data_IF_269218937667
#
_entry.id   IF_269218937667
#
_cell.length_a   1.000
_cell.length_b   1.000
_cell.length_c   1.000
_cell.angle_alpha   90.00
_cell.angle_beta   90.00
_cell.angle_gamma   90.00
#
_symmetry.space_group_name_H-M   'P 1'
#
loop_
_entity.id
_entity.type
_entity.pdbx_description
1 polymer ?
#
# COMPACT_ATOMS: atom_id res chain seq x y z
N UNK A 1 -20.99 -55.61 -24.11
CA UNK A 1 -22.06 -54.84 -23.88
C UNK A 1 -22.05 -53.56 -23.76
N UNK A 2 -22.43 -52.46 -24.28
CA UNK A 2 -22.44 -51.12 -24.90
C UNK A 2 -21.11 -50.78 -25.30
N UNK A 3 -20.58 -50.10 -26.52
CA UNK A 3 -21.19 -49.19 -28.01
C UNK A 3 -21.71 -47.80 -27.61
N UNK A 4 -21.53 -47.62 -28.02
CA UNK A 4 -21.84 -45.68 -28.54
C UNK A 4 -21.60 -44.63 -27.70
N UNK A 5 -21.30 -43.38 -28.26
CA UNK A 5 -21.26 -42.60 -29.46
C UNK A 5 -20.53 -42.00 -29.59
N UNK A 6 -20.30 -41.35 -31.04
CA UNK A 6 -19.47 -40.12 -31.81
C UNK A 6 -20.41 -39.21 -31.47
N UNK A 7 -20.34 -37.86 -31.35
CA UNK A 7 -19.29 -36.73 -31.91
C UNK A 7 -20.47 -35.58 -32.68
N UNK A 8 -19.83 -33.83 -32.73
CA UNK A 8 -20.24 -33.31 -34.14
C UNK A 8 -21.19 -32.41 -33.05
N UNK A 9 -21.56 -31.44 -33.03
CA UNK A 9 -21.06 -29.94 -34.18
C UNK A 9 -20.35 -28.67 -33.25
N UNK A 10 -20.09 -27.95 -33.40
CA UNK A 10 -19.53 -26.80 -34.55
C UNK A 10 -20.59 -25.33 -34.49
N UNK A 11 -20.10 -24.48 -34.31
CA UNK A 11 -20.68 -23.36 -34.86
C UNK A 11 -21.74 -22.07 -34.10
N UNK A 12 -21.14 -21.10 -33.66
CA UNK A 12 -21.91 -19.87 -34.42
C UNK A 12 -21.05 -18.78 -33.68
N UNK A 13 -20.01 -17.72 -34.11
CA UNK A 13 -20.41 -16.68 -34.71
C UNK A 13 -20.71 -15.56 -33.76
N UNK A 14 -19.20 -14.46 -33.68
CA UNK A 14 -19.32 -12.66 -34.28
C UNK A 14 -19.88 -11.99 -33.55
N UNK A 15 -19.05 -10.98 -32.99
CA UNK A 15 -19.20 -9.63 -32.56
C UNK A 15 -19.72 -9.13 -31.46
N UNK A 16 -19.40 -8.06 -30.73
CA UNK A 16 -19.38 -7.07 -31.37
C UNK A 16 -18.03 -6.14 -30.09
N UNK A 17 -17.46 -5.72 -31.00
CA UNK A 17 -16.51 -4.35 -30.27
C UNK A 17 -17.30 -3.14 -29.27
N UNK A 18 -16.30 -3.20 -28.49
CA UNK A 18 -16.07 -1.52 -28.07
C UNK A 18 -14.97 -0.94 -27.27
N UNK A 19 -14.05 -0.94 -28.24
CA UNK A 19 -13.05 0.00 -27.51
C UNK A 19 -13.22 1.39 -27.11
N UNK A 20 -12.66 1.78 -25.53
CA UNK A 20 -13.52 2.90 -24.73
C UNK A 20 -11.95 3.67 -25.00
N UNK A 21 -11.37 3.87 -25.94
CA UNK A 21 -10.42 5.02 -25.47
C UNK A 21 -10.97 6.65 -25.33
N UNK A 22 -10.85 6.71 -24.29
CA UNK A 22 -11.37 8.17 -23.80
C UNK A 22 -9.46 9.02 -23.65
N UNK A 23 -9.36 9.55 -25.16
CA UNK A 23 -8.40 10.65 -25.17
C UNK A 23 -9.10 11.86 -24.43
N UNK A 24 -9.08 12.28 -22.91
CA UNK A 24 -9.73 13.59 -22.81
C UNK A 24 -8.73 14.95 -23.02
N UNK A 25 -8.84 15.58 -24.26
CA UNK A 25 -8.04 16.93 -24.52
C UNK A 25 -8.80 17.77 -23.92
N UNK A 26 -7.88 18.97 -23.47
CA UNK A 26 -8.12 19.82 -22.35
C UNK A 26 -9.25 20.50 -22.86
N UNK A 27 -10.45 21.18 -21.63
CA UNK A 27 -10.98 22.13 -21.77
C UNK A 27 -9.92 23.13 -21.39
N UNK A 28 -9.46 24.16 -22.36
CA UNK A 28 -9.46 26.14 -21.60
C UNK A 28 -10.67 26.53 -21.24
N UNK A 29 -10.85 26.32 -20.48
CA UNK A 29 -11.35 27.83 -20.63
C UNK A 29 -10.96 28.86 -20.12
N UNK A 30 -11.38 29.88 -21.31
CA UNK A 30 -10.87 31.13 -21.27
C UNK A 30 -11.76 31.81 -20.51
N UNK A 31 -10.39 33.23 -19.57
CA UNK A 31 -11.12 34.60 -18.62
C UNK A 31 -12.02 35.10 -19.45
N UNK A 32 -13.52 35.35 -19.12
CA UNK A 32 -14.28 36.57 -19.23
C UNK A 32 -13.80 37.18 -18.13
N UNK A 33 -12.93 38.48 -18.61
CA UNK A 33 -12.75 39.90 -18.20
C UNK A 33 -14.27 40.84 -18.76
N UNK A 34 -14.93 41.08 -17.82
CA UNK A 34 -16.02 42.03 -17.46
C UNK A 34 -15.73 43.29 -16.41
N UNK A 35 -15.02 44.75 -17.73
CA UNK A 35 -14.84 45.79 -16.70
C UNK A 35 -15.79 46.53 -15.55
N UNK A 36 -15.72 47.72 -15.16
CA UNK A 36 -16.15 48.82 -14.01
C UNK A 36 -16.65 48.39 -12.83
N UNK A 37 -16.55 49.07 -11.80
CA UNK A 37 -16.12 50.08 -11.18
C UNK A 37 -16.40 50.06 -9.85
N UNK A 38 -15.41 51.49 -9.04
CA UNK A 38 -15.08 51.91 -7.81
C UNK A 38 -16.47 51.63 -6.83
N UNK A 39 -16.32 51.06 -5.60
CA UNK A 39 -17.29 51.65 -4.63
C UNK A 39 -17.01 50.57 -3.35
N UNK A 40 -16.42 51.01 -2.20
CA UNK A 40 -15.82 50.46 -1.07
C UNK A 40 -16.88 49.19 -0.01
N UNK A 41 -16.49 48.49 0.00
CA UNK A 41 -17.23 47.85 1.53
C UNK A 41 -16.43 46.93 1.57
N UNK A 42 -16.48 47.06 3.63
CA UNK A 42 -15.50 46.49 4.31
C UNK A 42 -16.11 44.83 4.03
N UNK A 43 -15.29 43.84 3.48
CA UNK A 43 -15.85 42.29 3.73
C UNK A 43 -14.39 41.44 4.15
N UNK A 44 -14.66 41.41 5.67
CA UNK A 44 -13.86 39.95 6.18
C UNK A 44 -14.39 38.85 5.29
N UNK A 45 -13.48 38.41 4.75
CA UNK A 45 -13.03 37.57 3.63
C UNK A 45 -12.89 36.02 4.40
N UNK A 46 -13.35 36.04 5.72
CA UNK A 46 -13.10 34.51 6.33
C UNK A 46 -13.57 33.55 5.03
N UNK A 47 -12.08 32.97 4.48
CA UNK A 47 -11.56 32.04 3.90
C UNK A 47 -12.36 31.32 4.93
N UNK A 48 -12.66 29.89 4.60
CA UNK A 48 -12.78 28.85 5.74
C UNK A 48 -11.24 28.03 5.49
N UNK A 49 -10.58 28.19 6.75
CA UNK A 49 -9.38 27.53 6.34
C UNK A 49 -9.77 25.68 6.48
N UNK A 50 -9.91 25.53 5.43
CA UNK A 50 -9.49 24.32 5.25
C UNK A 50 -8.13 23.67 6.05
N UNK A 51 -8.31 22.89 7.32
CA UNK A 51 -7.15 22.43 7.86
C UNK A 51 -6.64 21.42 6.77
N UNK A 52 -5.36 21.98 6.16
CA UNK A 52 -4.43 21.15 5.56
C UNK A 52 -4.06 20.11 6.40
N UNK A 53 -4.46 19.01 6.05
CA UNK A 53 -3.83 17.78 6.51
C UNK A 53 -3.33 17.88 7.11
N UNK A 54 -2.80 17.50 8.38
CA UNK A 54 -1.97 17.63 9.45
C UNK A 54 -0.80 16.25 8.43
N UNK A 55 0.79 16.63 8.45
CA UNK A 55 1.37 15.68 7.35
C UNK A 55 1.58 14.56 8.68
N UNK A 56 1.70 13.26 7.62
CA UNK A 56 1.75 12.33 8.69
C UNK A 56 3.29 12.38 9.45
N UNK A 57 3.13 12.08 10.75
CA UNK A 57 4.47 12.18 11.65
C UNK A 57 4.97 10.69 11.54
N UNK A 58 3.94 9.28 11.46
CA UNK A 58 4.58 8.07 11.42
C UNK A 58 4.29 7.05 10.56
N UNK A 59 4.79 6.16 10.43
CA UNK A 59 4.42 4.69 9.65
C UNK A 59 4.90 3.61 10.24
N UNK A 60 4.02 2.68 9.43
CA UNK A 60 3.92 1.28 9.69
C UNK A 60 4.80 0.82 8.38
N UNK A 61 6.00 0.29 8.02
CA UNK A 61 6.31 -0.17 7.29
C UNK A 61 6.53 -1.90 7.59
N UNK A 62 6.24 -2.54 6.33
CA UNK A 62 5.55 -4.16 6.23
C UNK A 62 6.76 -4.56 5.16
N UNK A 63 7.69 -5.63 5.83
CA UNK A 63 9.17 -6.13 5.17
C UNK A 63 8.45 -7.15 4.76
N UNK A 64 8.90 -8.20 3.83
CA UNK A 64 9.11 -9.58 3.80
C UNK A 64 10.39 -9.83 4.19
N UNK A 65 11.16 -10.65 5.11
CA UNK A 65 12.11 -11.27 5.70
C UNK A 65 12.21 -12.83 5.33
N UNK A 66 13.47 -13.12 4.39
CA UNK A 66 13.95 -14.50 4.73
C UNK A 66 14.85 -14.79 5.45
N UNK A 67 14.71 -16.26 6.28
CA UNK A 67 15.64 -16.01 7.36
C UNK A 67 15.99 -17.20 6.89
N UNK A 68 15.79 -18.14 6.01
CA UNK A 68 16.48 -19.48 5.60
C UNK A 68 16.51 -19.58 4.29
N UNK A 69 16.49 -21.03 3.47
CA UNK A 69 16.18 -20.98 2.08
C UNK A 69 14.92 -21.30 1.37
N UNK A 70 13.54 -21.03 2.22
CA UNK A 70 12.23 -20.57 1.36
C UNK A 70 11.65 -20.18 2.92
N UNK A 71 11.76 -20.27 4.09
CA UNK A 71 10.85 -19.90 5.26
C UNK A 71 11.14 -18.25 5.39
N UNK A 72 9.58 -17.48 4.92
CA UNK A 72 9.59 -16.29 5.25
C UNK A 72 8.62 -15.94 6.30
N UNK A 73 8.58 -14.66 6.87
CA UNK A 73 8.10 -13.60 7.28
C UNK A 73 7.81 -12.38 6.95
N UNK A 74 6.38 -12.18 7.27
CA UNK A 74 6.01 -10.63 7.34
C UNK A 74 6.32 -10.34 8.10
N UNK A 75 7.18 -8.83 8.50
CA UNK A 75 7.30 -8.24 9.87
C UNK A 75 6.87 -6.72 9.54
N UNK A 76 6.52 -6.53 10.74
CA UNK A 76 5.91 -4.81 10.57
C UNK A 76 6.81 -4.10 11.39
N UNK A 77 7.28 -2.72 10.79
CA UNK A 77 8.43 -2.19 11.58
C UNK A 77 7.78 -1.10 11.79
N UNK A 78 7.62 -0.06 12.33
CA UNK A 78 6.75 1.23 13.15
C UNK A 78 8.13 2.39 13.28
N UNK A 79 7.61 3.62 13.00
CA UNK A 79 9.06 4.70 13.35
C UNK A 79 8.07 5.99 12.16
N UNK A 80 9.12 6.89 11.97
CA UNK A 80 8.89 8.16 11.90
C UNK A 80 8.27 7.69 9.97
N UNK A 81 6.84 8.79 9.75
CA UNK A 81 6.85 8.91 8.26
C UNK A 81 7.64 8.74 7.56
N UNK A 82 7.48 8.42 6.86
CA UNK A 82 8.46 8.97 4.97
C UNK A 82 9.79 8.87 5.15
N UNK A 83 10.17 8.09 5.74
CA UNK A 83 11.93 7.58 6.64
C UNK A 83 11.75 6.23 6.14
N UNK A 84 12.72 5.72 5.27
CA UNK A 84 12.72 4.03 4.92
C UNK A 84 13.31 3.46 5.95
N UNK A 85 12.52 2.53 6.81
CA UNK A 85 13.33 1.33 7.64
C UNK A 85 14.51 0.71 7.09
N UNK A 86 15.21 0.94 8.03
CA UNK A 86 16.42 0.13 7.89
C UNK A 86 16.60 -1.35 8.63
N UNK A 87 16.37 -2.17 8.47
CA UNK A 87 15.77 -3.74 9.31
C UNK A 87 17.32 -3.78 10.01
N UNK A 88 18.00 -3.18 9.24
CA UNK A 88 19.73 -3.73 10.02
C UNK A 88 20.09 -2.99 11.59
N UNK A 89 20.32 -3.72 12.80
CA UNK A 89 21.11 -2.73 13.86
C UNK A 89 21.71 -1.38 13.58
N UNK A 90 21.13 -0.44 13.58
CA UNK A 90 21.11 1.19 13.62
C UNK A 90 21.07 1.68 14.88
N UNK A 91 21.76 2.59 15.20
CA UNK A 91 21.73 3.19 16.83
C UNK A 91 21.57 4.90 16.39
N UNK A 92 20.89 5.81 17.00
CA UNK A 92 19.41 5.56 17.63
C UNK A 92 18.56 4.15 16.57
N UNK A 93 17.70 3.72 16.96
CA UNK A 93 16.90 2.75 16.26
C UNK A 93 16.13 3.70 16.31
N UNK A 94 15.38 4.17 14.81
CA UNK A 94 14.43 4.74 15.20
C UNK A 94 12.90 4.21 14.40
N UNK A 95 13.36 2.63 14.35
CA UNK A 95 12.38 1.88 14.08
C UNK A 95 12.07 0.74 14.77
N UNK A 96 11.01 0.09 15.30
CA UNK A 96 10.80 -0.93 15.97
C UNK A 96 9.70 -2.05 15.53
N UNK A 97 10.22 -3.38 15.31
CA UNK A 97 9.51 -4.05 15.27
C UNK A 97 8.68 -4.44 16.03
N UNK A 98 6.98 -4.25 15.81
CA UNK A 98 5.72 -4.00 16.09
C UNK A 98 4.87 -5.89 16.15
N UNK A 99 5.38 -6.36 15.43
CA UNK A 99 4.75 -7.68 14.82
C UNK A 99 5.12 -8.39 13.56
N UNK A 100 5.03 -9.57 13.79
CA UNK A 100 5.56 -10.34 12.93
C UNK A 100 4.88 -11.87 12.42
N UNK A 101 4.32 -12.27 11.11
CA UNK A 101 3.79 -13.12 10.63
C UNK A 101 4.51 -14.67 11.04
N UNK A 102 3.38 -15.98 11.30
CA UNK A 102 3.83 -17.10 11.16
C UNK A 102 5.02 -17.60 10.14
N UNK A 103 5.70 -18.26 9.66
CA UNK A 103 6.53 -18.63 8.47
C UNK A 103 5.70 -19.37 7.65
N UNK A 104 5.93 -18.81 6.66
CA UNK A 104 5.52 -18.72 5.05
C UNK A 104 5.88 -19.57 4.12
N UNK A 105 6.25 -21.02 3.46
CA UNK A 105 6.85 -21.01 2.81
C UNK A 105 6.81 -20.90 0.98
N UNK A 106 7.96 -19.88 0.37
CA UNK A 106 7.61 -19.68 -0.79
C UNK A 106 9.30 -19.83 -1.57
N UNK A 107 9.19 -19.74 -3.47
CA UNK A 107 10.69 -20.04 -3.43
C UNK A 107 11.76 -19.00 -3.41
N UNK A 108 12.55 -19.47 -3.09
CA UNK A 108 13.99 -18.26 -2.29
C UNK A 108 14.07 -16.90 -3.39
N UNK A 109 13.99 -17.27 -4.40
CA UNK A 109 13.95 -15.62 -5.54
C UNK A 109 12.97 -15.38 -4.90
N UNK A 110 11.69 -15.32 -4.62
CA UNK A 110 10.82 -14.52 -3.67
C UNK A 110 11.20 -13.34 -3.05
N UNK A 111 12.18 -13.68 -2.59
CA UNK A 111 13.16 -12.20 -1.60
C UNK A 111 13.28 -11.10 -2.66
N UNK A 112 13.49 -11.25 -4.21
CA UNK A 112 13.60 -9.80 -5.09
C UNK A 112 13.06 -9.46 -6.02
N UNK A 113 11.56 -9.96 -5.56
CA UNK A 113 10.18 -9.72 -6.16
C UNK A 113 8.98 -10.32 -4.91
N UNK A 114 8.74 -9.31 -3.59
CA UNK A 114 7.71 -9.65 -2.87
C UNK A 114 6.56 -10.00 -3.04
N UNK A 115 5.82 -11.22 -3.13
CA UNK A 115 4.24 -11.11 -3.47
C UNK A 115 3.40 -10.61 -2.98
N UNK A 116 2.17 -10.50 -3.46
CA UNK A 116 1.08 -10.05 -2.29
C UNK A 116 1.29 -10.82 -1.26
N UNK A 117 0.99 -10.20 0.52
CA UNK A 117 0.95 -11.09 1.14
C UNK A 117 -0.73 -12.22 1.22
N UNK A 118 -0.74 -12.98 2.03
CA UNK A 118 -1.57 -13.68 1.93
C UNK A 118 -3.18 -13.21 2.69
N UNK A 119 -3.90 -13.46 2.70
CA UNK A 119 -5.01 -13.28 3.77
C UNK A 119 -4.33 -12.91 5.00
N UNK A 120 -3.69 -12.53 5.81
CA UNK A 120 -3.93 -12.42 7.38
C UNK A 120 -4.14 -11.21 8.32
N UNK A 121 -4.39 -11.47 9.88
CA UNK A 121 -4.66 -9.83 10.53
C UNK A 121 -3.41 -10.80 11.42
N UNK A 122 -2.73 -9.29 11.84
CA UNK A 122 -1.35 -9.09 12.74
C UNK A 122 -1.84 -8.20 13.75
N UNK A 123 -1.95 -8.49 14.95
CA UNK A 123 -1.98 -7.42 16.19
C UNK A 123 -0.09 -7.04 16.03
N UNK A 124 -0.28 -5.84 16.56
CA UNK A 124 0.91 -4.79 16.98
C UNK A 124 1.10 -4.20 18.04
N UNK A 125 2.44 -3.95 18.63
CA UNK A 125 2.52 -4.00 20.04
C UNK A 125 2.00 -2.32 20.22
N UNK A 126 1.32 -2.11 21.46
CA UNK A 126 1.02 -0.59 21.04
C UNK A 126 2.13 0.29 21.13
N UNK A 127 1.45 1.70 20.88
CA UNK A 127 2.86 2.76 20.53
C UNK A 127 2.19 3.71 20.05
N UNK A 128 2.67 5.37 20.69
CA UNK A 128 2.00 6.79 20.69
C UNK A 128 0.84 6.66 21.29
N UNK A 129 0.66 6.00 22.30
CA UNK A 129 -0.78 6.25 23.18
C UNK A 129 -1.71 4.76 22.37
N UNK A 130 -1.81 4.87 21.40
CA UNK A 130 -2.67 4.02 20.32
C UNK A 130 -2.71 2.18 20.70
N UNK A 131 -3.63 1.76 21.07
CA UNK A 131 -3.64 0.53 21.29
C UNK A 131 -4.67 -0.50 20.36
N UNK A 132 -4.78 -1.83 20.39
CA UNK A 132 -5.73 -2.37 19.62
C UNK A 132 -5.43 -2.68 18.39
N UNK A 133 -3.99 -1.98 17.70
CA UNK A 133 -3.51 -1.74 16.45
C UNK A 133 -3.21 -3.50 15.83
N UNK A 134 -3.80 -3.71 14.61
CA UNK A 134 -3.73 -4.19 14.05
C UNK A 134 -3.31 -4.04 12.42
N UNK A 135 -2.59 -4.82 11.28
CA UNK A 135 -2.31 -4.63 10.05
C UNK A 135 -3.39 -5.69 9.79
N UNK A 136 -4.34 -5.60 8.59
CA UNK A 136 -5.12 -6.36 8.10
C UNK A 136 -5.11 -6.17 6.43
N UNK A 137 -4.95 -7.59 5.80
CA UNK A 137 -5.06 -7.90 4.67
C UNK A 137 -5.87 -9.16 3.63
N UNK A 138 -6.27 -8.69 2.41
CA UNK A 138 -7.14 -9.49 1.99
C UNK A 138 -6.78 -10.34 1.66
N UNK A 139 -5.39 -10.03 1.17
CA UNK A 139 -4.04 -10.85 0.42
C UNK A 139 -4.26 -10.65 -0.85
N UNK A 140 -3.01 -11.56 -1.91
CA UNK A 140 -3.33 -11.05 -3.23
C UNK A 140 -2.53 -9.18 -3.43
N UNK A 141 -2.92 -8.26 -4.31
CA UNK A 141 -2.55 -6.95 -4.54
C UNK A 141 -2.80 -6.12 -3.59
N UNK A 142 -3.47 -6.99 -2.62
CA UNK A 142 -3.68 -5.54 -1.13
C UNK A 142 -2.85 -5.68 -0.02
N UNK A 143 -2.25 -4.60 -0.50
CA UNK A 143 -1.33 -3.57 0.63
C UNK A 143 -1.73 -3.89 2.13
N UNK A 144 -3.36 -3.96 2.25
CA UNK A 144 -3.57 -3.74 3.58
C UNK A 144 -3.69 -2.41 4.25
N UNK A 145 -4.28 -2.67 5.44
CA UNK A 145 -4.54 -1.53 5.90
C UNK A 145 -4.30 -1.41 7.96
N UNK A 146 -3.62 -0.85 8.19
CA UNK A 146 -3.45 -0.72 9.59
C UNK A 146 -4.75 0.23 10.35
N UNK A 147 -5.35 -0.75 11.58
CA UNK A 147 -6.60 -0.59 11.59
C UNK A 147 -6.43 -0.60 13.78
N UNK A 148 -6.71 0.72 14.46
CA UNK A 148 -6.45 0.16 16.01
C UNK A 148 -7.49 1.04 15.94
N UNK A 149 -8.22 1.09 17.36
CA UNK A 149 -9.75 1.61 17.91
C UNK A 149 -10.41 3.18 17.03
N UNK A 150 -9.57 3.97 17.40
CA UNK A 150 -10.11 4.83 16.90
C UNK A 150 -9.65 5.40 15.33
N UNK A 151 -8.98 4.52 14.55
CA UNK A 151 -8.09 4.77 13.44
C UNK A 151 -7.69 3.69 12.68
N UNK A 152 -7.62 4.48 11.43
CA UNK A 152 -7.57 3.64 10.21
C UNK A 152 -6.49 4.17 9.18
N UNK A 153 -5.47 3.86 9.00
CA UNK A 153 -4.72 3.97 7.37
C UNK A 153 -4.60 2.93 6.49
N UNK A 154 -4.60 2.90 4.98
CA UNK A 154 -4.30 2.34 4.20
C UNK A 154 -2.57 2.02 3.69
N UNK A 155 -2.44 1.21 3.55
CA UNK A 155 -1.39 0.75 3.05
C UNK A 155 -0.93 0.76 1.82
N UNK A 156 0.12 1.59 1.26
CA UNK A 156 0.85 1.20 -0.28
C UNK A 156 1.65 0.90 -0.49
N UNK A 157 2.55 0.28 -1.58
CA UNK A 157 3.56 0.51 -2.11
C UNK A 157 4.68 1.12 -1.72
N UNK A 158 5.81 0.39 -0.53
CA UNK A 158 6.78 1.31 -0.62
C UNK A 158 7.19 1.71 -1.99
N UNK A 159 7.88 3.34 -1.71
CA UNK A 159 8.26 4.10 -2.52
C UNK A 159 10.06 3.56 -3.03
N UNK A 160 10.64 2.59 -2.29
CA UNK A 160 11.44 1.67 -2.88
C UNK A 160 11.63 0.43 -2.38
N UNK A 161 10.46 -0.09 -3.20
CA UNK A 161 10.18 -1.67 -3.13
C UNK A 161 11.06 -2.38 -4.42
N UNK A 162 11.69 -1.32 -5.29
CA UNK A 162 12.73 -1.43 -6.75
C UNK A 162 14.05 -1.36 -6.08
N UNK A 163 14.17 -1.07 -4.64
CA UNK A 163 16.13 -1.18 -4.31
C UNK A 163 16.23 -2.83 -4.17
N UNK A 164 15.43 -3.50 -3.72
CA UNK A 164 15.51 -4.83 -3.89
C UNK A 164 16.13 -5.59 -2.35
N UNK A 165 16.94 -6.60 -2.46
CA UNK A 165 17.02 -7.01 -0.98
C UNK A 165 17.97 -6.67 -0.23
N UNK A 166 17.53 -6.24 1.23
CA UNK A 166 18.97 -5.64 2.06
C UNK A 166 19.36 -6.78 2.58
N UNK A 167 19.98 -7.13 2.80
CA UNK A 167 21.01 -8.51 3.46
C UNK A 167 21.82 -7.92 5.03
N UNK A 168 20.74 -8.16 5.92
CA UNK A 168 21.63 -7.87 6.96
C UNK A 168 21.38 -9.22 7.99
N UNK A 169 23.06 -9.29 8.57
CA UNK A 169 23.33 -10.67 9.36
C UNK A 169 22.94 -11.79 9.39
N UNK A 170 23.15 -12.53 8.30
CA UNK A 170 22.11 -13.70 7.63
C UNK A 170 20.90 -13.43 7.25
N UNK A 171 19.98 -12.68 7.14
CA UNK A 171 18.54 -12.33 6.95
C UNK A 171 18.56 -11.85 5.65
N UNK A 172 17.71 -11.64 4.52
CA UNK A 172 17.91 -11.13 4.14
C UNK A 172 16.01 -10.44 4.10
N UNK A 173 15.97 -9.11 4.11
CA UNK A 173 14.78 -8.34 4.19
C UNK A 173 14.49 -7.51 2.74
N UNK A 174 12.81 -7.15 2.45
CA UNK A 174 12.53 -6.70 1.24
C UNK A 174 11.16 -5.36 1.68
N UNK A 175 11.41 -4.23 1.64
CA UNK A 175 10.46 -3.34 1.38
C UNK A 175 9.34 -3.82 0.18
N UNK A 176 8.22 -3.61 1.20
CA UNK A 176 6.86 -4.49 0.39
C UNK A 176 5.82 -3.09 0.02
N UNK A 177 5.57 -2.58 1.91
CA UNK A 177 4.16 -1.56 1.45
C UNK A 177 5.06 -1.20 2.58
N UNK A 178 4.01 0.30 2.90
CA UNK A 178 4.21 1.51 3.89
C UNK A 178 2.63 2.29 4.47
N UNK A 179 2.24 2.29 5.44
CA UNK A 179 1.02 3.20 5.78
C UNK A 179 1.77 3.80 6.56
N UNK A 180 1.52 5.33 5.80
CA UNK A 180 1.77 6.44 6.86
C UNK A 180 0.63 7.38 7.52
N UNK A 181 0.84 8.06 8.66
CA UNK A 181 -0.35 8.31 9.23
C UNK A 181 0.58 9.78 10.78
#
# INVERSE_FOLDING_TARGET
MAKWSTLLLALMATALIFVSTSAAKPIRLMCTEVPDDDSGDISTSDKPNNPEPESAKHSVQILLSLANDRDYNWILFQGPAKIPVSPCPTYPKPFEAVSMSPSIHYPKDTIKQPPGPPAMSLDMDPWDGRTNCKWVTTGGNDAGLVQCDDYASSCAKDGQFMDGPIYCQGVFFHRAFACEF
#
